data_IF_660906823073
#
_entry.id   IF_660906823073
#
_cell.length_a   1.000
_cell.length_b   1.000
_cell.length_c   1.000
_cell.angle_alpha   90.00
_cell.angle_beta   90.00
_cell.angle_gamma   90.00
#
_symmetry.space_group_name_H-M   'P 1'
#
loop_
_entity.id
_entity.type
_entity.pdbx_description
1 polymer ?
#
# COMPACT_ATOMS: atom_id res chain seq x y z
N UNK A 1 6.81 5.85 21.67
CA UNK A 1 8.05 6.86 21.24
C UNK A 1 7.35 8.25 21.34
N UNK A 2 7.38 9.23 22.33
CA UNK A 2 7.26 10.48 21.74
C UNK A 2 7.72 11.01 20.98
N UNK A 3 7.25 12.22 20.41
CA UNK A 3 7.69 13.09 19.12
C UNK A 3 7.06 14.74 19.26
N UNK A 4 8.07 15.65 19.45
CA UNK A 4 7.62 16.78 20.22
C UNK A 4 7.11 17.28 18.74
N UNK A 5 6.71 19.08 18.51
CA UNK A 5 6.22 19.45 17.65
C UNK A 5 7.12 19.96 16.92
N UNK A 6 8.46 20.63 17.29
CA UNK A 6 8.98 20.17 16.63
C UNK A 6 10.34 19.19 15.50
N UNK A 7 10.28 18.24 15.75
CA UNK A 7 10.85 16.76 15.35
C UNK A 7 9.61 16.64 14.39
N UNK A 8 8.43 16.95 14.35
CA UNK A 8 7.34 16.29 13.60
C UNK A 8 7.23 17.38 12.23
N UNK A 9 7.91 18.40 13.07
CA UNK A 9 7.70 19.69 11.94
C UNK A 9 9.14 19.35 10.69
N UNK A 10 10.76 19.21 11.34
CA UNK A 10 11.41 19.02 10.58
C UNK A 10 11.42 17.84 9.74
N UNK A 11 10.94 16.80 10.22
CA UNK A 11 10.21 15.42 9.70
C UNK A 11 9.54 15.67 8.11
N UNK A 12 8.04 16.46 8.70
CA UNK A 12 7.44 16.81 7.16
C UNK A 12 8.16 17.66 6.19
N UNK A 13 8.96 18.31 6.89
CA UNK A 13 9.76 19.53 5.75
C UNK A 13 10.73 18.80 4.85
N UNK A 14 11.23 17.79 5.51
CA UNK A 14 12.71 16.86 5.15
C UNK A 14 11.64 15.96 3.60
N UNK A 15 10.70 15.24 4.72
CA UNK A 15 9.50 14.39 3.83
C UNK A 15 8.92 15.18 2.42
N UNK A 16 8.82 16.48 2.31
CA UNK A 16 8.30 17.21 0.96
C UNK A 16 9.46 17.24 0.19
N UNK A 17 10.55 17.09 0.36
CA UNK A 17 11.56 17.22 -0.85
C UNK A 17 11.52 15.97 -1.40
N UNK A 18 11.38 15.09 -1.15
CA UNK A 18 10.96 13.56 -1.94
C UNK A 18 10.05 12.87 -2.32
N UNK A 19 9.59 13.37 -3.35
CA UNK A 19 8.27 12.94 -4.09
C UNK A 19 8.35 11.26 -4.79
N UNK A 20 9.79 10.72 -5.02
CA UNK A 20 9.47 9.70 -4.69
C UNK A 20 8.70 8.64 -3.73
N UNK A 21 8.36 9.38 -2.49
CA UNK A 21 7.86 8.92 -1.33
C UNK A 21 6.59 8.91 -1.42
N UNK A 22 6.12 10.02 -2.52
CA UNK A 22 4.33 9.95 -1.90
C UNK A 22 3.73 10.58 -3.62
N UNK A 23 4.38 10.75 -4.40
CA UNK A 23 4.12 11.14 -5.61
C UNK A 23 4.35 9.52 -6.44
N UNK A 24 3.08 8.80 -6.71
CA UNK A 24 2.93 7.60 -7.63
C UNK A 24 3.08 7.58 -8.97
N UNK A 25 2.87 8.56 -9.53
CA UNK A 25 3.25 9.22 -11.40
C UNK A 25 4.52 9.85 -11.15
N UNK A 26 5.54 9.59 -10.62
CA UNK A 26 7.21 9.49 -10.19
C UNK A 26 7.88 8.71 -11.05
N UNK A 27 8.81 8.54 -11.97
CA UNK A 27 9.60 7.80 -12.71
C UNK A 27 10.25 7.19 -11.29
N UNK A 28 10.47 7.82 -10.28
CA UNK A 28 11.32 6.46 -9.11
C UNK A 28 10.35 6.46 -7.68
N UNK A 29 9.18 6.42 -8.24
CA UNK A 29 8.56 5.87 -7.12
C UNK A 29 8.68 4.24 -6.90
N UNK A 30 8.59 3.36 -7.61
CA UNK A 30 8.95 2.35 -7.38
C UNK A 30 10.20 2.10 -7.44
N UNK A 31 11.15 2.47 -7.62
CA UNK A 31 12.42 2.47 -7.66
C UNK A 31 13.07 2.22 -5.83
N UNK A 32 13.10 0.97 -5.27
CA UNK A 32 13.61 0.60 -4.13
C UNK A 32 14.79 1.30 -3.53
N UNK A 33 15.76 1.39 -4.42
CA UNK A 33 17.01 1.68 -4.07
C UNK A 33 17.10 3.72 -3.91
N UNK A 34 16.42 4.40 -4.60
CA UNK A 34 15.84 5.67 -4.48
C UNK A 34 15.22 6.11 -3.77
N UNK A 35 13.95 4.76 -2.97
CA UNK A 35 13.17 5.13 -1.91
C UNK A 35 14.15 5.27 -0.51
N UNK A 36 14.92 4.05 -0.60
CA UNK A 36 15.89 3.56 0.54
C UNK A 36 16.93 5.04 1.17
N UNK A 37 17.38 5.44 -0.30
CA UNK A 37 18.63 6.68 -0.32
C UNK A 37 17.49 7.62 0.60
N UNK A 38 16.21 8.14 0.11
CA UNK A 38 15.46 9.02 0.30
C UNK A 38 15.30 9.12 1.70
N UNK A 39 14.93 7.76 2.65
CA UNK A 39 14.91 7.38 4.00
C UNK A 39 15.69 7.53 4.26
N UNK A 40 16.84 7.18 4.17
CA UNK A 40 18.38 7.67 4.83
C UNK A 40 18.84 9.11 4.92
N UNK A 41 18.45 9.68 3.78
CA UNK A 41 18.92 11.04 4.11
C UNK A 41 17.81 11.89 5.36
N UNK A 42 16.43 11.46 4.70
CA UNK A 42 15.54 11.84 6.34
C UNK A 42 15.84 11.81 7.90
N UNK A 43 16.39 10.88 7.78
CA UNK A 43 16.68 9.63 8.99
C UNK A 43 18.14 10.87 9.39
N UNK A 44 18.84 10.77 8.44
CA UNK A 44 20.10 11.95 9.03
C UNK A 44 19.81 13.20 9.54
N UNK A 45 19.08 14.00 8.55
CA UNK A 45 18.21 15.34 9.28
C UNK A 45 17.90 14.99 10.33
N UNK A 46 16.47 14.03 10.50
CA UNK A 46 16.64 13.99 11.89
C UNK A 46 16.80 13.45 13.09
N UNK A 47 17.84 13.28 12.74
CA UNK A 47 18.91 12.86 13.92
C UNK A 47 19.42 13.93 14.27
N UNK A 48 19.36 15.33 13.81
CA UNK A 48 20.29 16.55 14.67
C UNK A 48 19.11 16.84 15.36
N UNK A 49 18.09 16.75 15.35
CA UNK A 49 17.37 17.01 16.52
C UNK A 49 16.80 15.91 17.40
N UNK A 50 16.59 14.61 17.15
CA UNK A 50 16.58 13.05 17.70
C UNK A 50 17.47 12.25 17.33
N UNK A 51 18.39 12.17 18.01
CA UNK A 51 19.37 11.15 18.06
C UNK A 51 19.37 9.77 17.96
N UNK A 52 18.26 9.18 18.34
CA UNK A 52 17.75 7.58 19.30
C UNK A 52 16.56 7.02 17.87
N UNK A 53 16.82 7.84 16.74
CA UNK A 53 15.91 7.40 15.20
C UNK A 53 16.34 6.50 14.31
N UNK A 54 15.80 5.49 14.08
CA UNK A 54 15.66 4.69 13.40
C UNK A 54 14.92 4.38 11.92
N UNK A 55 15.35 4.08 10.60
CA UNK A 55 14.55 4.50 9.77
C UNK A 55 13.31 3.50 9.76
N UNK A 56 13.05 2.45 10.85
CA UNK A 56 11.84 1.91 10.78
C UNK A 56 10.81 2.83 11.89
N UNK A 57 11.24 3.72 12.56
CA UNK A 57 10.60 4.46 13.78
C UNK A 57 9.85 5.84 12.88
N UNK A 58 10.83 5.88 11.91
CA UNK A 58 10.42 7.06 11.12
C UNK A 58 9.13 6.57 9.63
N UNK A 59 9.11 5.59 9.59
CA UNK A 59 8.35 4.54 8.62
C UNK A 59 6.82 4.78 9.33
N UNK A 60 7.24 4.12 10.75
CA UNK A 60 5.97 4.32 11.43
C UNK A 60 5.67 5.05 11.88
N UNK A 61 5.84 6.67 12.25
CA UNK A 61 5.57 7.96 12.37
C UNK A 61 5.06 8.31 11.43
N UNK A 62 5.58 7.95 10.16
CA UNK A 62 4.80 8.64 8.66
C UNK A 62 2.98 7.63 8.42
N UNK A 63 3.30 6.53 8.88
CA UNK A 63 2.58 5.50 8.43
C UNK A 63 1.25 6.05 9.70
N UNK A 64 1.65 6.46 10.83
CA UNK A 64 0.78 6.98 11.64
C UNK A 64 -0.06 8.45 11.17
N UNK A 65 1.01 9.28 10.95
CA UNK A 65 0.16 10.61 10.54
C UNK A 65 -0.20 10.45 9.05
N UNK A 66 -0.25 9.17 8.46
CA UNK A 66 -1.30 9.30 6.97
C UNK A 66 -2.47 8.80 7.72
N UNK A 67 -2.68 7.92 8.71
CA UNK A 67 -3.91 7.38 9.14
C UNK A 67 -4.70 8.00 10.02
N UNK A 68 -4.13 9.04 11.09
CA UNK A 68 -4.46 10.17 11.72
C UNK A 68 -5.16 10.73 10.54
N UNK A 69 -4.55 11.33 9.33
CA UNK A 69 -4.81 12.27 8.53
C UNK A 69 -6.36 12.03 7.87
N UNK A 70 -6.06 10.55 7.21
CA UNK A 70 -6.78 9.60 6.50
C UNK A 70 -8.78 9.67 7.60
N UNK A 71 -8.13 9.28 8.62
CA UNK A 71 -9.30 8.96 10.04
C UNK A 71 -10.20 10.50 9.72
N UNK A 72 -9.02 11.41 10.07
CA UNK A 72 -9.95 12.83 10.16
C UNK A 72 -10.85 12.84 9.18
N UNK A 73 -10.37 12.90 8.06
CA UNK A 73 -10.85 12.96 6.60
C UNK A 73 -12.56 12.42 6.70
N UNK A 74 -12.28 11.10 7.05
CA UNK A 74 -13.15 10.38 6.97
C UNK A 74 -14.36 10.69 7.92
N UNK A 75 -14.13 11.54 9.12
CA UNK A 75 -15.02 11.83 9.84
C UNK A 75 -15.50 13.33 9.50
N UNK A 76 -14.63 13.92 9.07
CA UNK A 76 -15.28 15.22 8.04
C UNK A 76 -16.53 14.50 6.89
N UNK A 77 -16.18 14.07 5.89
CA UNK A 77 -16.74 13.43 5.14
C UNK A 77 -18.11 12.97 5.48
N UNK A 78 -17.86 11.96 6.65
CA UNK A 78 -19.26 11.70 6.91
C UNK A 78 -19.89 12.78 8.39
N UNK A 79 -19.45 13.35 8.43
CA UNK A 79 -20.25 14.65 9.41
C UNK A 79 -21.34 15.45 8.17
N UNK A 80 -20.13 15.37 7.25
CA UNK A 80 -21.08 16.30 6.14
C UNK A 80 -22.28 15.27 5.35
N UNK A 81 -21.99 14.21 5.11
CA UNK A 81 -23.12 13.25 4.57
C UNK A 81 -24.15 12.97 6.21
N UNK A 82 -24.22 12.95 6.79
CA UNK A 82 -25.10 12.91 8.13
C UNK A 82 -25.66 14.29 8.04
N UNK A 83 -25.26 15.08 7.60
CA UNK A 83 -26.66 16.27 7.67
C UNK A 83 -26.38 16.73 8.62
N UNK A 84 -25.61 16.67 9.43
CA UNK A 84 -25.59 17.85 10.90
C UNK A 84 -24.49 18.41 10.76
N UNK A 85 -24.59 19.42 9.68
CA UNK A 85 -23.83 20.23 9.36
C UNK A 85 -24.22 21.49 9.06
N UNK A 86 -24.21 22.91 9.02
CA UNK A 86 -24.66 23.64 8.71
C UNK A 86 -23.86 24.75 7.95
N UNK A 87 -23.16 24.62 6.73
CA UNK A 87 -22.78 25.68 6.29
C UNK A 87 -22.45 24.83 4.85
N UNK A 88 -23.40 25.48 3.72
CA UNK A 88 -23.32 25.24 2.25
C UNK A 88 -22.02 25.80 1.35
N UNK A 89 -21.47 24.64 0.98
CA UNK A 89 -20.59 25.04 -0.21
C UNK A 89 -21.14 23.55 -0.73
N UNK A 90 -21.59 23.73 -1.52
CA UNK A 90 -21.66 22.80 -2.76
C UNK A 90 -20.79 22.46 -3.52
N UNK A 91 -19.64 21.31 -3.83
CA UNK A 91 -18.15 21.37 -4.55
C UNK A 91 -19.31 20.63 -5.68
N UNK A 92 -19.55 20.84 -6.52
CA UNK A 92 -19.98 20.43 -8.00
C UNK A 92 -19.83 19.34 -8.74
N UNK A 93 -18.38 18.84 -8.43
CA UNK A 93 -17.48 17.58 -8.85
C UNK A 93 -17.67 16.33 -8.59
N UNK A 94 -17.96 15.96 -7.11
CA UNK A 94 -17.50 14.63 -6.67
C UNK A 94 -18.69 13.45 -6.93
N UNK A 95 -18.66 12.94 -7.81
CA UNK A 95 -19.96 12.06 -8.25
C UNK A 95 -19.91 10.79 -7.22
N UNK A 96 -21.64 11.28 -6.37
CA UNK A 96 -22.09 10.60 -5.13
C UNK A 96 -21.52 8.75 -5.52
N UNK A 97 -20.67 8.69 -4.63
CA UNK A 97 -20.46 6.55 -5.45
C UNK A 97 -21.71 6.13 -4.81
N UNK A 98 -22.12 4.93 -5.82
CA UNK A 98 -23.58 4.50 -5.55
C UNK A 98 -23.32 3.56 -4.17
N UNK A 99 -24.52 4.09 -2.98
CA UNK A 99 -24.73 2.85 -2.37
C UNK A 99 -25.66 2.07 -3.17
N UNK A 100 -24.65 0.40 -2.44
CA UNK A 100 -24.93 -0.96 -3.27
C UNK A 100 -25.82 -1.08 -1.79
N UNK A 101 -27.39 -1.00 -1.62
CA UNK A 101 -27.90 -1.22 -0.98
C UNK A 101 -29.36 -1.91 -1.50
N UNK A 102 -29.02 -3.69 -1.43
CA UNK A 102 -30.10 -4.55 -1.06
C UNK A 102 -30.20 -5.19 -2.82
N UNK A 103 -30.17 -6.40 -2.82
CA UNK A 103 -30.66 -7.80 -3.54
C UNK A 103 -31.75 -6.89 -4.38
N UNK A 104 -31.39 -7.53 -5.85
CA UNK A 104 -32.09 -8.23 -6.32
C UNK A 104 -32.25 -9.13 -7.08
N UNK A 105 -32.77 -10.21 -6.95
CA UNK A 105 -32.81 -12.02 -8.07
C UNK A 105 -33.14 -11.64 -9.31
N UNK A 106 -32.47 -12.05 -10.32
CA UNK A 106 -32.58 -12.90 -11.47
C UNK A 106 -32.19 -14.10 -11.53
N UNK A 107 -32.96 -15.00 -11.13
CA UNK A 107 -33.52 -16.17 -12.04
C UNK A 107 -32.53 -16.82 -13.61
N UNK A 108 -32.80 -17.55 -13.73
CA UNK A 108 -32.50 -18.89 -15.13
C UNK A 108 -31.93 -18.37 -16.34
N UNK A 109 -30.85 -18.90 -16.77
CA UNK A 109 -30.74 -19.54 -18.12
C UNK A 109 -30.10 -20.69 -17.94
N UNK A 110 -30.16 -21.75 -18.33
CA UNK A 110 -29.86 -23.21 -18.72
C UNK A 110 -29.04 -22.95 -19.46
N UNK A 111 -27.42 -23.45 -19.90
CA UNK A 111 -26.61 -24.13 -21.05
C UNK A 111 -27.14 -25.32 -21.53
N UNK A 112 -27.82 -25.06 -22.87
CA UNK A 112 -28.02 -26.02 -23.67
C UNK A 112 -26.62 -27.63 -23.82
N UNK A 113 -27.10 -29.00 -23.84
CA UNK A 113 -27.03 -29.55 -23.47
C UNK A 113 -26.97 -30.07 -25.40
N UNK A 114 -25.25 -29.97 -25.76
CA UNK A 114 -24.73 -30.98 -26.74
C UNK A 114 -23.39 -30.98 -26.95
N UNK A 115 -22.49 -31.52 -26.88
CA UNK A 115 -21.87 -32.35 -27.73
C UNK A 115 -21.05 -33.68 -26.60
N UNK A 116 -21.35 -34.85 -27.06
CA UNK A 116 -21.22 -36.34 -26.38
C UNK A 116 -19.77 -36.24 -27.86
N UNK A 117 -18.59 -36.28 -27.47
CA UNK A 117 -17.23 -36.93 -28.38
C UNK A 117 -16.59 -37.70 -27.87
N UNK A 118 -16.95 -38.79 -27.02
CA UNK A 118 -16.22 -40.31 -26.46
C UNK A 118 -15.21 -40.59 -28.04
N UNK A 119 -14.17 -40.89 -27.53
CA UNK A 119 -12.78 -41.02 -28.07
C UNK A 119 -11.56 -41.78 -27.47
N UNK A 120 -11.44 -42.91 -27.88
CA UNK A 120 -10.43 -43.45 -26.46
C UNK A 120 -9.11 -43.12 -27.34
N UNK A 121 -7.94 -43.51 -26.31
CA UNK A 121 -6.82 -44.43 -26.80
C UNK A 121 -5.49 -43.40 -26.37
N UNK A 122 -4.90 -43.92 -25.23
CA UNK A 122 -3.17 -44.16 -24.94
C UNK A 122 -2.16 -43.33 -24.68
N UNK A 123 -1.72 -42.66 -23.86
CA UNK A 123 -0.48 -42.80 -23.68
C UNK A 123 0.82 -41.50 -23.28
N UNK A 124 1.42 -42.01 -21.89
CA UNK A 124 3.03 -41.67 -21.36
C UNK A 124 2.21 -40.25 -20.57
N UNK A 125 2.45 -40.41 -19.31
CA UNK A 125 2.60 -39.84 -18.14
C UNK A 125 4.59 -39.92 -17.94
N UNK A 126 5.32 -38.49 -17.64
CA UNK A 126 6.01 -38.79 -16.34
C UNK A 126 5.59 -38.54 -15.40
N UNK A 127 5.77 -38.58 -13.80
CA UNK A 127 5.87 -38.50 -12.79
C UNK A 127 7.55 -38.05 -12.87
N UNK A 128 8.08 -36.81 -12.26
CA UNK A 128 9.15 -36.46 -11.67
C UNK A 128 9.42 -35.20 -10.36
N UNK A 129 9.15 -35.91 -9.53
CA UNK A 129 9.91 -35.10 -8.03
C UNK A 129 10.95 -35.82 -8.09
N UNK A 130 12.27 -34.53 -8.11
CA UNK A 130 12.90 -34.61 -7.35
C UNK A 130 13.78 -33.26 -7.35
N UNK A 131 14.26 -32.30 -6.72
CA UNK A 131 15.26 -31.76 -6.23
C UNK A 131 15.07 -31.49 -4.34
N UNK A 132 15.74 -32.81 -4.61
CA UNK A 132 16.97 -33.02 -3.26
C UNK A 132 18.22 -32.14 -3.64
N UNK A 133 18.31 -31.31 -2.71
CA UNK A 133 19.63 -30.43 -2.23
C UNK A 133 21.10 -31.11 -2.88
N UNK A 134 21.48 -29.78 -3.21
CA UNK A 134 23.14 -29.13 -2.74
C UNK A 134 22.67 -28.33 -1.45
N UNK A 135 23.01 -28.20 -0.71
CA UNK A 135 23.73 -27.94 0.76
C UNK A 135 24.28 -26.37 0.49
N UNK A 136 23.67 -25.15 0.96
CA UNK A 136 23.73 -24.87 2.36
C UNK A 136 25.97 -24.32 2.64
N UNK A 137 26.41 -23.73 2.82
CA UNK A 137 27.29 -23.03 3.87
C UNK A 137 28.70 -23.01 3.18
N UNK A 138 29.36 -21.69 3.75
CA UNK A 138 29.79 -20.76 4.10
C UNK A 138 30.92 -20.98 4.35
N UNK A 139 31.24 -19.10 4.23
CA UNK A 139 32.39 -18.65 5.32
C UNK A 139 34.20 -18.41 4.03
N UNK A 140 34.44 -17.39 4.47
CA UNK A 140 35.98 -17.04 4.51
C UNK A 140 37.10 -16.65 2.92
N UNK A 141 37.47 -15.28 3.24
CA UNK A 141 38.70 -15.11 3.62
C UNK A 141 39.78 -15.22 2.18
N UNK A 142 40.03 -14.21 1.53
CA UNK A 142 41.45 -13.22 1.47
C UNK A 142 42.47 -14.69 1.01
N UNK A 143 42.91 -14.02 0.06
CA UNK A 143 44.24 -12.94 -0.57
C UNK A 143 44.34 -12.68 -1.80
#
# INVERSE_FOLDING_TARGET
MSWTREQVTVLLEEYRKWPNLYKVKSVNYKNRNKRREALDSIVDAVKTVKSDVTSADIQSKFQALKQNAQRERKKCIESQRSGAGTDEFVFDDMDPRPAVDSLQDITHQEPDDVQDMVDDDSQEGPLMLDLSQDSIQLCSHQF
#
